data_IF_505089362777
#
_entry.id   IF_505089362777
#
_cell.length_a   1.000
_cell.length_b   1.000
_cell.length_c   1.000
_cell.angle_alpha   90.00
_cell.angle_beta   90.00
_cell.angle_gamma   90.00
#
_symmetry.space_group_name_H-M   'P 1'
#
loop_
_entity.id
_entity.type
_entity.pdbx_description
1 polymer ?
#
# COMPACT_ATOMS: atom_id res chain seq x y z
N UNK A 1 24.71 30.91 -25.64
CA UNK A 1 23.60 30.87 -24.31
C UNK A 1 23.87 29.58 -23.41
N UNK A 2 24.59 29.83 -22.09
CA UNK A 2 24.22 28.50 -21.17
C UNK A 2 22.77 28.72 -20.82
N UNK A 3 22.15 27.74 -20.81
CA UNK A 3 21.03 27.51 -20.43
C UNK A 3 21.49 26.95 -18.88
N UNK A 4 21.51 27.84 -17.72
CA UNK A 4 21.30 27.54 -16.52
C UNK A 4 19.69 27.38 -16.07
N UNK A 5 20.00 25.63 -16.28
CA UNK A 5 18.97 24.83 -15.64
C UNK A 5 18.21 25.72 -14.14
N UNK A 6 16.49 25.51 -13.80
CA UNK A 6 16.58 26.15 -12.41
C UNK A 6 16.83 25.43 -11.38
N UNK A 7 17.69 26.36 -10.82
CA UNK A 7 18.05 26.19 -9.14
C UNK A 7 17.43 25.40 -8.52
N UNK A 8 17.85 24.80 -7.53
CA UNK A 8 17.21 23.91 -6.48
C UNK A 8 15.50 25.53 -5.99
N UNK A 9 14.99 25.64 -6.21
CA UNK A 9 13.85 25.95 -5.48
C UNK A 9 14.23 25.99 -4.01
N UNK A 10 14.42 27.57 -3.36
CA UNK A 10 15.04 27.72 -1.97
C UNK A 10 13.86 26.77 -1.09
N UNK A 11 14.49 26.08 -0.46
CA UNK A 11 13.64 25.12 0.25
C UNK A 11 11.95 25.93 1.44
N UNK A 12 11.02 25.88 0.62
CA UNK A 12 9.81 26.89 1.37
C UNK A 12 9.31 26.74 3.14
N UNK A 13 10.84 26.85 3.38
CA UNK A 13 10.63 26.25 5.25
C UNK A 13 10.81 25.05 5.64
N UNK A 14 10.86 24.22 4.82
CA UNK A 14 11.43 22.78 4.52
C UNK A 14 12.80 22.46 5.47
N UNK A 15 12.97 21.86 6.82
CA UNK A 15 13.92 20.94 6.58
C UNK A 15 14.30 19.70 5.94
N UNK A 16 15.12 18.94 5.86
CA UNK A 16 15.47 18.01 5.45
C UNK A 16 16.19 16.70 6.30
N UNK A 17 15.95 15.70 6.04
CA UNK A 17 16.37 14.87 6.66
C UNK A 17 16.47 13.50 6.15
N UNK A 18 18.28 12.91 5.71
CA UNK A 18 18.61 11.92 4.82
C UNK A 18 19.08 11.06 5.28
N UNK A 19 18.55 9.58 4.49
CA UNK A 19 19.14 8.34 4.78
C UNK A 19 19.03 7.96 3.35
N UNK A 20 19.55 6.49 3.13
CA UNK A 20 20.01 5.93 2.00
C UNK A 20 18.93 5.67 0.99
N UNK A 21 17.54 5.69 1.47
CA UNK A 21 16.77 5.35 0.53
C UNK A 21 15.36 6.62 0.77
N UNK A 22 15.55 7.25 1.47
CA UNK A 22 14.33 8.35 1.57
C UNK A 22 15.13 9.72 2.01
N UNK A 23 14.40 10.67 1.90
CA UNK A 23 14.32 11.76 2.26
C UNK A 23 13.04 12.68 3.09
N UNK A 24 12.88 13.01 4.48
CA UNK A 24 11.81 13.61 5.07
C UNK A 24 11.99 14.89 5.04
N UNK A 25 10.84 15.70 4.54
CA UNK A 25 10.68 17.15 4.38
C UNK A 25 10.22 17.30 5.54
N UNK A 26 10.38 17.67 6.77
CA UNK A 26 9.48 18.79 8.13
C UNK A 26 9.36 19.95 8.44
N UNK A 27 8.90 20.69 8.89
CA UNK A 27 9.07 22.21 9.82
C UNK A 27 9.02 22.13 11.08
N UNK A 28 7.95 22.00 11.65
CA UNK A 28 7.83 21.72 13.04
C UNK A 28 8.08 20.89 13.88
N UNK A 29 7.95 19.37 12.97
CA UNK A 29 7.79 18.16 13.66
C UNK A 29 9.19 17.97 14.49
N UNK A 30 9.03 17.00 15.82
CA UNK A 30 9.81 16.56 16.77
C UNK A 30 10.83 15.79 15.80
N UNK A 31 12.23 16.52 15.96
CA UNK A 31 13.54 15.73 15.43
C UNK A 31 13.38 14.48 16.12
N UNK A 32 12.79 13.66 16.63
CA UNK A 32 12.73 12.40 17.49
C UNK A 32 12.02 11.63 16.24
N UNK A 33 10.50 12.02 16.26
CA UNK A 33 10.14 12.10 15.61
C UNK A 33 10.59 11.49 13.82
N UNK A 34 11.32 12.30 13.64
CA UNK A 34 11.66 12.39 12.16
C UNK A 34 13.05 11.61 12.04
N UNK A 35 13.89 10.79 13.09
CA UNK A 35 14.63 9.79 12.76
C UNK A 35 14.29 8.67 12.80
N UNK A 36 13.08 8.65 13.72
CA UNK A 36 12.33 7.38 14.15
C UNK A 36 11.83 7.37 12.43
N UNK A 37 11.08 8.22 12.16
CA UNK A 37 10.42 7.72 10.95
C UNK A 37 11.82 7.35 9.44
N UNK A 38 12.43 8.18 9.59
CA UNK A 38 13.78 7.67 8.57
C UNK A 38 14.18 6.11 9.07
N UNK A 39 14.65 5.86 10.24
CA UNK A 39 15.10 4.30 10.90
C UNK A 39 13.85 3.35 9.97
N UNK A 40 12.19 3.97 10.51
CA UNK A 40 11.46 2.94 10.47
C UNK A 40 11.09 2.44 8.64
N UNK A 41 11.54 3.45 7.97
CA UNK A 41 10.99 3.67 6.46
C UNK A 41 12.06 2.78 5.85
N UNK A 42 13.63 3.03 6.26
CA UNK A 42 14.56 2.15 6.13
C UNK A 42 14.19 0.72 6.18
N UNK A 43 13.92 0.35 7.42
CA UNK A 43 13.30 -1.04 7.78
C UNK A 43 12.17 -1.54 7.00
N UNK A 44 11.45 -1.13 6.80
CA UNK A 44 10.21 -1.61 5.74
C UNK A 44 10.28 -1.25 4.48
N UNK A 45 11.15 -0.60 3.74
CA UNK A 45 12.09 -0.37 2.47
C UNK A 45 12.66 -2.14 1.98
N UNK A 46 12.98 -2.52 2.91
CA UNK A 46 14.06 -4.17 2.78
C UNK A 46 12.29 -4.96 3.36
N UNK A 47 12.35 -4.69 4.15
CA UNK A 47 10.85 -5.77 4.51
C UNK A 47 10.01 -6.25 3.46
N UNK A 48 9.38 -5.30 3.15
CA UNK A 48 8.24 -5.41 1.92
C UNK A 48 9.07 -5.62 0.86
N UNK A 49 9.89 -5.84 0.75
CA UNK A 49 10.44 -6.47 -0.90
C UNK A 49 10.87 -7.62 -0.55
N UNK A 50 11.26 -8.08 1.08
CA UNK A 50 10.96 -9.84 1.21
C UNK A 50 9.76 -10.07 1.54
N UNK A 51 8.77 -9.72 2.00
CA UNK A 51 7.61 -9.74 2.47
C UNK A 51 6.64 -10.47 0.86
N UNK A 52 7.25 -9.71 0.16
CA UNK A 52 6.32 -9.64 -1.28
C UNK A 52 7.28 -10.30 -2.76
N UNK A 53 8.47 -10.87 -2.45
CA UNK A 53 9.38 -11.80 -2.74
C UNK A 53 10.13 -10.77 -3.81
N UNK A 54 9.63 -9.47 -3.92
CA UNK A 54 10.29 -8.29 -5.07
C UNK A 54 11.92 -8.61 -5.22
N UNK A 55 12.40 -8.83 -6.32
CA UNK A 55 13.54 -8.17 -6.28
C UNK A 55 14.13 -7.25 -7.37
N UNK A 56 14.69 -6.14 -6.36
CA UNK A 56 15.24 -4.88 -6.91
C UNK A 56 15.90 -4.69 -7.89
N UNK A 57 15.71 -3.82 -9.03
CA UNK A 57 16.77 -3.75 -9.84
C UNK A 57 17.35 -1.76 -9.94
N UNK A 58 16.17 -1.23 -9.40
CA UNK A 58 15.78 0.27 -9.21
C UNK A 58 16.10 0.36 -7.84
N UNK A 59 16.81 0.81 -7.38
CA UNK A 59 17.06 1.36 -6.22
C UNK A 59 16.80 2.45 -6.05
N UNK A 60 16.18 3.15 -4.45
CA UNK A 60 15.56 4.51 -4.46
C UNK A 60 17.10 5.16 -3.81
N UNK A 61 18.34 5.30 -4.69
CA UNK A 61 19.74 5.94 -4.20
C UNK A 61 19.46 6.84 -4.47
N UNK A 62 20.51 8.27 -4.21
CA UNK A 62 20.31 9.56 -4.83
C UNK A 62 19.57 10.50 -5.20
N UNK A 63 19.28 10.80 -6.37
CA UNK A 63 18.26 11.55 -6.69
C UNK A 63 16.60 10.76 -6.97
N UNK A 64 17.04 9.46 -7.10
CA UNK A 64 15.96 8.37 -6.75
C UNK A 64 15.12 7.75 -5.19
N UNK A 65 15.72 9.01 -4.29
CA UNK A 65 15.38 8.35 -3.07
C UNK A 65 13.36 8.76 -2.98
N UNK A 66 12.92 7.87 -1.86
CA UNK A 66 11.44 8.17 -2.21
C UNK A 66 11.19 9.75 -0.84
N UNK A 67 10.44 10.40 -1.19
CA UNK A 67 9.91 11.82 -0.27
C UNK A 67 9.20 11.53 0.59
N UNK A 68 9.47 11.74 2.22
CA UNK A 68 8.11 11.69 3.17
C UNK A 68 7.98 13.18 3.52
N UNK A 69 7.05 13.76 3.70
CA UNK A 69 6.14 15.14 3.97
C UNK A 69 5.45 14.65 5.35
N UNK A 70 6.23 15.66 6.44
CA UNK A 70 5.53 15.65 7.48
C UNK A 70 5.58 16.96 8.10
N UNK A 71 3.96 16.94 7.78
CA UNK A 71 3.09 18.30 7.73
C UNK A 71 2.73 18.44 9.25
N UNK A 72 2.94 19.88 10.13
CA UNK A 72 2.77 19.94 11.48
C UNK A 72 1.57 19.48 12.22
N UNK A 73 0.52 19.45 11.11
CA UNK A 73 -0.85 18.37 11.93
C UNK A 73 -1.82 18.09 10.84
N UNK A 74 -3.02 17.02 11.15
CA UNK A 74 -3.59 16.69 10.81
C UNK A 74 -4.18 17.70 9.24
N UNK A 75 -4.92 18.57 10.02
CA UNK A 75 -5.35 19.93 9.16
C UNK A 75 -4.46 20.27 8.05
N UNK A 76 -2.97 20.68 8.17
CA UNK A 76 -2.07 21.20 7.42
C UNK A 76 -2.27 19.73 6.82
N UNK A 77 -2.59 18.89 6.79
CA UNK A 77 -1.82 17.25 5.84
C UNK A 77 -3.25 17.79 4.97
N UNK A 78 -4.49 17.76 5.72
CA UNK A 78 -5.62 17.52 4.33
C UNK A 78 -5.96 18.73 3.93
N UNK A 79 -5.54 20.10 3.98
CA UNK A 79 -5.51 21.36 3.42
C UNK A 79 -4.52 20.95 2.10
N UNK A 80 -3.01 20.25 2.18
CA UNK A 80 -2.01 20.09 1.50
C UNK A 80 -2.39 19.38 0.58
N UNK A 81 -3.44 18.33 0.94
CA UNK A 81 -3.37 16.81 -0.14
C UNK A 81 -4.73 16.69 -0.51
N UNK A 82 -5.61 17.05 -0.14
CA UNK A 82 -7.51 16.79 -0.57
C UNK A 82 -7.88 15.82 0.16
N UNK A 83 -7.07 15.25 1.25
CA UNK A 83 -7.27 13.76 1.40
C UNK A 83 -8.95 14.03 2.52
N UNK A 84 -9.93 13.37 3.06
CA UNK A 84 -10.58 13.46 4.05
C UNK A 84 -10.42 12.99 5.82
N UNK A 85 -10.80 13.81 6.03
CA UNK A 85 -10.93 13.88 7.76
C UNK A 85 -10.36 12.26 8.25
N UNK A 86 -10.49 11.26 7.60
CA UNK A 86 -10.18 9.93 7.82
C UNK A 86 -8.84 9.40 7.98
N UNK A 87 -8.67 10.05 6.94
CA UNK A 87 -7.08 9.73 6.34
C UNK A 87 -5.72 10.69 7.01
N UNK A 88 -4.42 9.50 6.97
CA UNK A 88 -3.96 10.28 8.13
C UNK A 88 -2.44 10.14 7.02
N UNK A 89 -2.94 9.32 5.93
CA UNK A 89 -1.68 9.23 5.06
C UNK A 89 -1.95 9.26 3.63
N UNK A 90 -0.90 9.65 2.69
CA UNK A 90 -1.18 8.95 1.31
C UNK A 90 0.02 9.07 0.51
N UNK A 91 0.36 8.56 -0.48
CA UNK A 91 1.08 8.29 -1.42
C UNK A 91 0.67 8.66 -2.83
N UNK A 92 1.40 9.71 -3.12
CA UNK A 92 2.17 9.65 -4.98
C UNK A 92 2.62 8.96 -5.18
N UNK A 93 2.13 7.69 -5.94
CA UNK A 93 3.46 6.34 -6.40
C UNK A 93 4.00 6.90 -7.57
N UNK A 94 3.61 7.78 -8.52
CA UNK A 94 4.55 8.30 -9.16
C UNK A 94 5.98 8.63 -8.92
N UNK A 95 5.59 9.63 -8.09
CA UNK A 95 6.73 10.83 -7.60
C UNK A 95 7.79 9.89 -6.74
N UNK A 96 6.97 8.71 -6.02
CA UNK A 96 7.28 8.48 -4.65
C UNK A 96 7.09 9.04 -3.66
N UNK A 97 6.21 10.02 -3.79
CA UNK A 97 5.57 11.20 -2.30
C UNK A 97 5.05 10.33 -1.45
N UNK A 98 5.49 10.60 0.01
CA UNK A 98 4.53 10.11 1.16
C UNK A 98 4.16 11.07 1.76
N UNK A 99 3.15 11.18 2.21
CA UNK A 99 2.44 13.00 2.81
C UNK A 99 1.63 12.21 4.09
N UNK A 100 2.24 12.50 5.07
CA UNK A 100 1.47 12.23 6.62
C UNK A 100 1.83 13.82 8.06
N UNK A 101 1.27 13.33 9.43
CA UNK A 101 1.65 14.24 9.61
C UNK A 101 2.14 13.67 11.56
N UNK A 102 3.00 14.04 12.37
CA UNK A 102 3.28 13.82 13.62
C UNK A 102 2.47 13.56 14.40
N UNK A 103 2.47 12.00 15.26
CA UNK A 103 1.61 11.45 15.85
C UNK A 103 0.38 10.65 15.06
N UNK A 104 -0.19 10.91 13.84
CA UNK A 104 -0.83 10.16 13.51
C UNK A 104 -1.04 9.01 14.18
N UNK A 105 -1.90 8.61 14.56
CA UNK A 105 -2.54 7.20 15.31
C UNK A 105 -1.87 5.47 14.65
N UNK A 106 -0.86 4.90 15.07
CA UNK A 106 -0.17 4.02 14.52
C UNK A 106 0.59 4.18 12.99
N UNK A 107 0.89 5.33 12.82
CA UNK A 107 1.47 5.83 11.90
C UNK A 107 2.81 4.85 11.30
N UNK A 108 3.73 4.41 12.64
CA UNK A 108 4.82 3.57 12.17
C UNK A 108 4.54 2.11 12.11
N UNK A 109 3.23 1.90 12.73
CA UNK A 109 2.85 0.26 12.00
C UNK A 109 1.86 -0.16 11.20
N UNK A 110 1.21 0.92 10.27
CA UNK A 110 0.05 0.81 9.78
C UNK A 110 0.53 1.98 8.21
N UNK A 111 0.01 3.31 9.21
CA UNK A 111 0.16 4.11 7.70
C UNK A 111 1.72 4.49 6.84
N UNK A 112 2.98 4.25 7.34
CA UNK A 112 4.46 4.29 7.08
C UNK A 112 4.68 3.16 6.23
N UNK A 113 4.31 1.55 6.47
CA UNK A 113 4.60 0.48 5.84
C UNK A 113 3.37 0.62 4.53
N UNK A 114 2.01 0.76 5.19
CA UNK A 114 1.40 0.80 4.00
C UNK A 114 1.29 1.82 2.88
N UNK A 115 2.05 3.05 3.14
CA UNK A 115 2.21 4.21 1.95
C UNK A 115 3.19 3.55 1.32
N UNK A 116 4.68 2.89 1.61
CA UNK A 116 5.77 2.41 1.22
C UNK A 116 5.17 1.00 0.47
N UNK A 117 4.36 0.39 0.90
CA UNK A 117 4.15 -0.81 0.20
C UNK A 117 3.01 -0.57 -0.91
N UNK A 118 2.45 0.28 -1.22
CA UNK A 118 1.88 1.11 -2.84
C UNK A 118 2.66 1.53 -3.99
N UNK A 119 3.94 2.49 -3.52
CA UNK A 119 4.95 2.32 -4.12
C UNK A 119 5.43 1.57 -4.91
N UNK A 120 6.06 0.25 -4.02
CA UNK A 120 6.80 -0.42 -4.02
C UNK A 120 6.38 -1.78 -4.96
N UNK A 121 5.12 -1.58 -4.63
CA UNK A 121 4.23 -2.50 -5.18
C UNK A 121 3.60 -2.09 -6.83
N UNK A 122 3.13 -0.70 -7.00
CA UNK A 122 3.36 -0.05 -8.05
C UNK A 122 5.07 0.15 -9.24
N UNK A 123 6.01 0.44 -8.69
CA UNK A 123 7.00 0.10 -9.43
C UNK A 123 6.99 -1.21 -10.13
N UNK A 124 6.63 -2.42 -9.53
CA UNK A 124 6.78 -3.84 -9.93
C UNK A 124 5.57 -4.02 -10.92
N UNK A 125 4.58 -3.71 -10.45
CA UNK A 125 3.31 -4.06 -11.35
C UNK A 125 2.56 -2.84 -12.29
N UNK A 126 3.41 -2.28 -12.37
CA UNK A 126 3.34 -0.92 -13.37
C UNK A 126 1.97 0.27 -12.84
N UNK A 127 2.26 1.56 -13.29
CA UNK A 127 1.81 2.80 -12.66
C UNK A 127 0.45 2.31 -13.01
N UNK A 128 0.47 2.42 -14.59
CA UNK A 128 -1.11 2.75 -15.22
C UNK A 128 -1.22 1.35 -15.57
N UNK A 129 -2.04 0.41 -15.07
CA UNK A 129 -2.47 -0.64 -15.03
C UNK A 129 -3.79 -1.00 -14.96
N UNK A 130 -4.71 -0.54 -16.15
CA UNK A 130 -6.01 -1.16 -15.32
C UNK A 130 -6.47 -2.32 -15.26
N UNK A 131 -5.79 -3.07 -15.29
CA UNK A 131 -5.85 -4.99 -14.54
C UNK A 131 -5.61 -4.71 -13.34
N UNK A 132 -5.61 -3.91 -12.48
CA UNK A 132 -5.56 -4.37 -11.12
C UNK A 132 -6.40 -3.24 -9.92
N UNK A 133 -7.03 -3.95 -9.53
CA UNK A 133 -8.21 -3.90 -8.84
C UNK A 133 -7.69 -3.27 -7.65
N UNK A 134 -8.53 -2.24 -6.99
CA UNK A 134 -7.96 -1.72 -5.92
C UNK A 134 -7.96 -2.39 -5.07
N UNK A 135 -8.83 -3.08 -4.64
CA UNK A 135 -8.74 -4.56 -3.24
C UNK A 135 -7.55 -4.74 -3.69
N UNK A 136 -6.76 -5.39 -4.70
CA UNK A 136 -5.63 -5.62 -4.68
C UNK A 136 -4.23 -4.74 -4.40
N UNK A 137 -4.63 -3.76 -4.74
CA UNK A 137 -3.86 -2.58 -4.53
C UNK A 137 -3.94 -2.52 -2.42
N UNK A 138 -5.00 -2.29 -2.30
CA UNK A 138 -5.20 -1.40 -0.84
C UNK A 138 -4.55 -2.90 -0.10
N UNK A 139 -4.74 -4.54 -0.48
CA UNK A 139 -4.90 -5.48 -0.16
C UNK A 139 -3.17 -5.99 0.24
N UNK A 140 -2.52 -5.34 -0.67
CA UNK A 140 -0.87 -5.40 -0.87
C UNK A 140 -0.32 -4.68 0.04
N UNK A 141 -0.64 -2.78 0.32
CA UNK A 141 -0.55 -2.28 0.99
C UNK A 141 -0.63 -2.65 2.69
N UNK A 142 -2.10 -2.72 2.88
CA UNK A 142 -2.68 -3.43 4.06
C UNK A 142 -1.69 -4.95 4.48
N UNK A 143 -0.95 -5.50 3.40
CA UNK A 143 -0.34 -6.31 3.92
C UNK A 143 0.88 -6.44 4.67
N UNK A 144 1.55 -5.00 4.36
CA UNK A 144 2.59 -4.52 4.68
C UNK A 144 2.73 -4.02 6.18
N UNK A 145 1.37 -4.05 6.62
CA UNK A 145 0.58 -3.44 8.03
C UNK A 145 1.19 -4.36 9.16
N UNK A 146 1.62 -4.11 10.40
CA UNK A 146 1.76 -5.43 11.67
C UNK A 146 0.50 -5.47 12.01
N UNK A 147 0.08 -6.92 11.70
CA UNK A 147 -0.94 -6.83 12.75
C UNK A 147 -2.08 -7.48 11.85
N UNK A 148 -2.13 -6.58 11.10
CA UNK A 148 -3.49 -6.69 9.77
C UNK A 148 -3.99 -7.89 9.07
N UNK A 149 -3.34 -8.11 8.75
CA UNK A 149 -3.87 -9.88 8.28
C UNK A 149 -4.07 -10.83 9.41
N UNK A 150 -3.78 -10.98 10.43
CA UNK A 150 -3.80 -11.83 11.03
C UNK A 150 -5.25 -11.34 12.09
N UNK A 151 -5.66 -9.69 12.00
CA UNK A 151 -6.67 -9.42 12.79
C UNK A 151 -7.72 -9.33 12.09
N UNK A 152 -7.66 -9.47 10.39
CA UNK A 152 -8.51 -9.43 9.31
C UNK A 152 -8.91 -10.72 9.54
N UNK A 153 -7.83 -11.92 9.54
CA UNK A 153 -8.85 -13.21 9.13
C UNK A 153 -9.98 -13.63 10.49
N UNK A 154 -9.35 -13.29 11.85
CA UNK A 154 -10.29 -13.46 12.88
C UNK A 154 -11.32 -12.82 12.67
N UNK A 155 -11.94 -11.21 12.21
CA UNK A 155 -13.23 -10.71 12.01
C UNK A 155 -13.33 -11.44 10.96
N UNK A 156 -12.98 -12.12 9.68
CA UNK A 156 -13.69 -12.60 8.85
C UNK A 156 -14.21 -13.38 8.92
N UNK A 157 -13.92 -14.39 9.64
CA UNK A 157 -14.43 -15.90 10.37
C UNK A 157 -15.68 -15.75 10.90
N UNK A 158 -16.49 -14.63 12.00
CA UNK A 158 -17.72 -14.11 12.39
C UNK A 158 -18.09 -13.44 10.93
N UNK A 159 -17.86 -12.64 10.34
CA UNK A 159 -18.52 -12.03 8.76
C UNK A 159 -19.03 -13.22 7.97
N UNK A 160 -17.95 -14.08 7.87
CA UNK A 160 -18.69 -15.64 6.78
C UNK A 160 -19.52 -15.93 7.69
N UNK A 161 -19.74 -16.16 8.56
CA UNK A 161 -20.58 -16.98 9.46
C UNK A 161 -22.38 -16.21 9.50
N UNK A 162 -22.24 -14.63 9.29
CA UNK A 162 -23.27 -13.83 8.86
C UNK A 162 -23.41 -13.87 7.59
N UNK A 163 -23.04 -14.26 6.79
CA UNK A 163 -23.00 -14.46 4.98
C UNK A 163 -23.19 -12.53 5.30
N UNK A 164 -22.46 -11.79 5.38
CA UNK A 164 -22.20 -10.58 4.77
C UNK A 164 -20.93 -10.50 4.17
N UNK A 165 -19.95 -11.14 3.90
CA UNK A 165 -18.77 -11.07 3.01
C UNK A 165 -19.28 -10.19 1.65
N UNK A 166 -18.05 -9.58 1.12
CA UNK A 166 -18.12 -9.08 -0.50
C UNK A 166 -18.39 -9.82 -1.52
N UNK A 167 -19.04 -10.27 -2.34
CA UNK A 167 -18.33 -11.03 -3.06
C UNK A 167 -17.17 -10.68 -4.06
N UNK A 168 -16.61 -10.62 -4.85
CA UNK A 168 -15.25 -10.12 -5.44
C UNK A 168 -15.45 -9.72 -6.53
N UNK A 169 -16.81 -9.48 -6.88
CA UNK A 169 -17.35 -9.16 -7.87
C UNK A 169 -17.55 -7.55 -7.06
N UNK A 170 -17.90 -7.74 -5.90
CA UNK A 170 -18.47 -6.29 -5.31
C UNK A 170 -17.10 -5.80 -4.89
N UNK A 171 -16.81 -6.31 -4.35
CA UNK A 171 -14.91 -6.04 -3.64
C UNK A 171 -14.22 -5.52 -5.16
N UNK A 172 -14.30 -5.53 -6.39
CA UNK A 172 -13.59 -5.23 -7.57
C UNK A 172 -14.27 -3.80 -7.87
N UNK A 173 -15.97 -3.62 -7.19
CA UNK A 173 -16.16 -2.22 -8.02
C UNK A 173 -16.66 -1.40 -6.79
N UNK A 174 -16.44 -1.60 -5.36
CA UNK A 174 -16.14 -0.78 -4.32
C UNK A 174 -15.00 0.29 -4.23
N UNK A 175 -15.42 0.88 -4.16
CA UNK A 175 -14.23 2.31 -3.86
C UNK A 175 -14.46 3.37 -2.30
N UNK A 176 -13.70 3.10 -1.28
CA UNK A 176 -13.92 3.34 0.09
C UNK A 176 -14.29 4.53 0.24
N UNK A 177 -13.31 5.54 -0.88
CA UNK A 177 -13.09 6.95 -1.15
C UNK A 177 -14.76 7.17 -1.24
N UNK A 178 -15.82 7.04 -1.76
CA UNK A 178 -17.05 7.50 -2.16
C UNK A 178 -18.20 7.15 -0.74
N UNK A 179 -17.62 6.16 0.01
CA UNK A 179 -18.44 5.21 1.19
C UNK A 179 -18.54 6.36 2.30
N UNK A 180 -19.58 6.18 2.50
CA UNK A 180 -20.23 6.80 4.22
C UNK A 180 -20.69 5.64 5.32
N UNK A 181 -20.62 4.52 4.40
CA UNK A 181 -20.92 3.24 5.64
C UNK A 181 -18.94 2.69 6.27
N UNK A 182 -18.89 3.40 7.18
CA UNK A 182 -17.80 2.86 7.77
C UNK A 182 -17.73 1.41 8.11
N UNK A 183 -18.65 0.25 8.04
CA UNK A 183 -18.56 -1.09 8.09
C UNK A 183 -17.80 -1.49 6.90
N UNK A 184 -18.86 -0.94 5.91
CA UNK A 184 -18.43 -1.66 4.48
C UNK A 184 -17.02 -1.23 3.96
N UNK A 185 -16.52 -0.03 4.65
CA UNK A 185 -14.97 0.25 4.64
C UNK A 185 -14.21 -0.80 5.02
N UNK A 186 -14.30 -0.96 6.33
CA UNK A 186 -13.80 -1.90 7.20
C UNK A 186 -13.98 -2.99 6.40
N UNK A 187 -14.75 -3.52 6.11
CA UNK A 187 -14.76 -4.44 5.41
C UNK A 187 -13.97 -5.07 4.39
N UNK A 188 -14.26 -4.09 3.51
CA UNK A 188 -13.55 -3.96 1.86
C UNK A 188 -11.91 -4.09 2.41
N UNK A 189 -11.41 -3.16 3.20
CA UNK A 189 -10.16 -3.41 3.13
C UNK A 189 -9.21 -4.71 4.17
N UNK A 190 -10.09 -5.50 5.30
CA UNK A 190 -9.92 -6.76 5.47
C UNK A 190 -10.20 -7.97 4.92
N UNK A 191 -11.37 -8.01 3.64
CA UNK A 191 -11.42 -8.86 2.62
C UNK A 191 -10.00 -8.76 1.88
N UNK A 192 -9.71 -7.31 1.61
CA UNK A 192 -8.74 -7.10 0.69
C UNK A 192 -6.92 -7.58 0.96
N UNK A 193 -6.64 -7.26 2.31
CA UNK A 193 -5.81 -8.16 2.81
C UNK A 193 -5.60 -9.26 3.54
N UNK A 194 -6.81 -10.26 3.67
CA UNK A 194 -7.16 -11.56 3.62
C UNK A 194 -6.69 -11.96 2.33
N UNK A 195 -7.48 -11.66 1.31
CA UNK A 195 -7.30 -12.14 -0.25
C UNK A 195 -5.68 -12.39 -0.80
N UNK A 196 -4.79 -11.24 -0.37
CA UNK A 196 -3.70 -10.97 -0.55
C UNK A 196 -2.40 -11.85 0.05
N UNK A 197 -3.08 -12.21 1.19
CA UNK A 197 -2.46 -13.17 2.71
C UNK A 197 -3.05 -14.27 2.46
N UNK A 198 -4.42 -14.80 1.76
CA UNK A 198 -4.56 -16.39 1.28
C UNK A 198 -3.58 -16.52 0.01
N UNK A 199 -3.22 -15.95 -1.04
CA UNK A 199 -2.60 -16.26 -2.03
C UNK A 199 -1.54 -16.49 -1.60
N UNK A 200 -0.23 -15.30 -1.16
CA UNK A 200 1.08 -15.36 -0.63
C UNK A 200 1.61 -16.67 0.92
N UNK A 201 0.09 -16.92 1.74
CA UNK A 201 0.42 -18.39 2.39
C UNK A 201 0.16 -19.74 1.93
N UNK A 202 -1.24 -19.78 1.44
CA UNK A 202 -1.27 -21.11 0.56
C UNK A 202 -0.48 -21.22 -0.82
N UNK A 203 -0.11 -20.40 -1.49
CA UNK A 203 0.41 -20.67 -2.70
C UNK A 203 1.85 -20.53 -2.61
N UNK A 204 2.20 -19.81 -1.72
CA UNK A 204 4.15 -19.12 -2.08
C UNK A 204 4.22 -18.07 -2.50
N UNK A 205 5.07 -16.97 -1.83
CA UNK A 205 5.49 -15.90 -2.48
C UNK A 205 5.99 -16.05 -4.03
N UNK A 206 6.61 -16.71 -4.35
CA UNK A 206 7.00 -16.82 -5.65
C UNK A 206 5.81 -16.92 -6.73
N UNK A 207 4.79 -17.69 -6.08
CA UNK A 207 3.51 -17.56 -7.51
C UNK A 207 2.71 -16.14 -7.08
N UNK A 208 2.99 -15.74 -5.63
CA UNK A 208 2.65 -14.53 -5.83
C UNK A 208 3.43 -13.60 -6.59
N UNK A 209 4.90 -13.52 -6.70
CA UNK A 209 5.92 -12.69 -7.23
C UNK A 209 5.03 -13.12 -9.59
N UNK A 210 5.18 -14.50 -9.55
CA UNK A 210 4.23 -14.48 -10.90
C UNK A 210 3.42 -14.39 -11.30
N UNK A 211 2.34 -13.85 -10.71
CA UNK A 211 0.79 -13.62 -10.65
C UNK A 211 1.45 -12.16 -10.99
N UNK A 212 1.86 -11.40 -9.73
CA UNK A 212 2.22 -9.83 -10.07
C UNK A 212 2.99 -9.76 -11.66
N UNK A 213 3.89 -10.57 -12.09
CA UNK A 213 4.52 -10.43 -13.33
C UNK A 213 3.76 -10.52 -14.32
N UNK A 214 2.11 -11.38 -14.39
CA UNK A 214 1.33 -11.43 -15.41
C UNK A 214 0.67 -10.05 -15.46
N UNK A 215 1.01 -9.50 -14.10
CA UNK A 215 0.06 -8.06 -14.22
C UNK A 215 0.81 -6.96 -14.69
N UNK A 216 2.11 -7.13 -14.58
CA UNK A 216 3.22 -5.99 -15.14
C UNK A 216 3.15 -6.50 -16.57
N UNK A 217 3.30 -7.53 -17.25
CA UNK A 217 3.59 -7.86 -18.73
C UNK A 217 1.66 -8.06 -19.35
N UNK A 218 1.29 -6.71 -18.97
CA UNK A 218 -0.41 -6.37 -19.59
C UNK A 218 -1.53 -7.81 -19.67
N UNK A 219 -1.31 -8.59 -19.06
CA UNK A 219 -2.15 -10.17 -18.77
C UNK A 219 -3.39 -8.94 -18.05
N UNK A 220 -4.50 -9.39 -18.71
CA UNK A 220 -5.94 -9.14 -17.93
C UNK A 220 -5.49 -9.96 -16.67
N UNK A 221 -6.81 -9.71 -15.24
CA UNK A 221 -6.45 -9.89 -13.91
C UNK A 221 -6.74 -11.76 -13.86
N UNK A 222 -7.68 -11.79 -14.54
CA UNK A 222 -8.06 -13.41 -14.62
C UNK A 222 -7.41 -14.52 -15.34
N UNK A 223 -6.97 -14.02 -16.27
CA UNK A 223 -5.02 -15.12 -17.08
C UNK A 223 -4.02 -14.67 -16.11
N UNK A 224 -3.85 -13.52 -15.77
CA UNK A 224 -3.03 -13.31 -14.62
C UNK A 224 -2.54 -14.46 -13.11
N UNK A 225 -4.61 -14.76 -12.81
CA UNK A 225 -4.67 -15.72 -11.65
C UNK A 225 -4.46 -16.74 -12.69
N UNK A 226 -5.13 -17.55 -13.28
CA UNK A 226 -5.09 -18.51 -13.59
C UNK A 226 -3.88 -19.05 -14.74
N UNK A 227 -2.98 -18.53 -14.48
CA UNK A 227 -1.74 -18.86 -15.25
C UNK A 227 -0.91 -19.22 -14.40
N UNK A 228 -1.51 -18.83 -12.91
CA UNK A 228 0.15 -19.19 -11.81
C UNK A 228 -0.96 -20.25 -10.71
N UNK A 229 -2.82 -20.11 -10.27
CA UNK A 229 -3.25 -20.52 -9.57
C UNK A 229 -4.53 -21.43 -10.07
N UNK A 230 -4.73 -22.36 -8.99
CA UNK A 230 -5.92 -23.49 -9.63
C UNK A 230 -7.39 -22.84 -9.99
N UNK A 231 -7.26 -21.35 -10.38
CA UNK A 231 -8.91 -21.06 -10.32
C UNK A 231 -8.63 -20.19 -11.90
N UNK A 232 -9.72 -20.61 -12.28
CA UNK A 232 -9.79 -20.15 -14.01
C UNK A 232 -10.61 -19.23 -14.14
N UNK A 233 -11.23 -18.41 -13.22
CA UNK A 233 -12.09 -17.22 -12.88
C UNK A 233 -12.27 -16.87 -11.40
N UNK A 234 -12.95 -15.64 -11.17
CA UNK A 234 -13.07 -15.03 -10.19
C UNK A 234 -14.23 -15.69 -9.13
N UNK A 235 -14.73 -16.63 -9.74
CA UNK A 235 -15.79 -16.92 -8.71
C UNK A 235 -15.28 -18.07 -8.19
N UNK A 236 -14.03 -18.87 -9.10
CA UNK A 236 -13.45 -20.15 -8.29
C UNK A 236 -12.35 -19.95 -6.97
N UNK A 237 -12.29 -18.12 -7.58
CA UNK A 237 -11.21 -17.94 -6.45
C UNK A 237 -11.76 -17.53 -5.37
N UNK A 238 -13.22 -16.83 -5.07
CA UNK A 238 -13.93 -16.20 -4.44
C UNK A 238 -14.14 -17.71 -2.99
N UNK A 239 -14.37 -18.58 -4.31
CA UNK A 239 -15.55 -20.11 -3.49
C UNK A 239 -13.87 -21.12 -2.64
N UNK A 240 -12.72 -20.33 -3.46
CA UNK A 240 -11.54 -21.20 -2.66
C UNK A 240 -10.83 -20.32 -1.44
N UNK A 241 -11.22 -18.94 -1.61
CA UNK A 241 -10.84 -18.28 -0.57
C UNK A 241 -11.55 -18.22 0.92
N UNK A 242 -13.13 -18.04 0.44
CA UNK A 242 -14.07 -18.01 1.65
C UNK A 242 -14.01 -19.68 2.42
N UNK A 243 -13.66 -20.68 1.53
CA UNK A 243 -13.76 -21.66 2.31
C UNK A 243 -12.27 -22.01 2.98
N UNK A 244 -11.09 -21.13 2.61
CA UNK A 244 -9.76 -20.99 3.45
C UNK A 244 -10.41 -20.41 4.70
N UNK A 245 -10.92 -19.28 4.48
CA UNK A 245 -11.58 -18.75 5.85
C UNK A 245 -12.32 -19.55 7.25
N UNK A 246 -12.77 -20.62 6.21
CA UNK A 246 -13.99 -21.14 7.07
C UNK A 246 -12.85 -22.81 7.69
N UNK A 247 -11.89 -23.02 7.66
CA UNK A 247 -11.01 -23.87 8.15
C UNK A 247 -10.49 -22.82 8.89
#
# INVERSE_FOLDING_TARGET
FLFLGPLPAETNGWKEFKSTHFIVYYKNAPEDFISKTSDKAEGYYNKIADDLGFRRYNFWLWDNRAKIYIYDDAKAFQLATGQPSWSAGCANVNDKIINSYPYAETFFQTILPHEIGHIIFREFVGFDNPSIPLWLDEGVASYQENLRSAMARDMLRSVLREKKLLSLSQLSQFNPHFSRDSYTVGLFYAESVNLVDFLIREYGTDNFVSFCQGLRDKKNFERALSSVYPFDNFNEFDEAWQKNIAE
#
